data_IF_260817053602
#
_entry.id   IF_260817053602
#
_cell.length_a   1.000
_cell.length_b   1.000
_cell.length_c   1.000
_cell.angle_alpha   90.00
_cell.angle_beta   90.00
_cell.angle_gamma   90.00
#
_symmetry.space_group_name_H-M   'P 1'
#
loop_
_entity.id
_entity.type
_entity.pdbx_description
1 polymer ?
#
# COMPACT_ATOMS: atom_id res chain seq x y z
N UNK A 1 -77.25 0.59 -1.72
CA UNK A 1 -76.07 1.03 -0.37
C UNK A 1 -74.87 1.34 -0.96
N UNK A 2 -74.81 2.78 -1.35
CA UNK A 2 -73.59 3.29 -1.68
C UNK A 2 -72.61 3.67 -0.64
N UNK A 3 -71.02 2.88 -0.26
CA UNK A 3 -70.67 4.06 0.20
C UNK A 3 -69.65 4.64 -0.01
N UNK A 4 -69.58 6.34 0.36
CA UNK A 4 -68.83 6.99 -0.18
C UNK A 4 -67.19 6.80 0.60
N UNK A 5 -66.55 6.53 -0.25
CA UNK A 5 -64.86 6.94 0.58
C UNK A 5 -64.52 8.25 0.05
N UNK A 6 -64.56 8.79 1.89
CA UNK A 6 -63.60 10.43 1.73
C UNK A 6 -61.92 10.11 1.18
N UNK A 7 -62.22 10.76 0.67
CA UNK A 7 -60.18 10.93 0.11
C UNK A 7 -59.59 11.65 1.00
N UNK A 8 -58.51 11.28 1.34
CA UNK A 8 -57.42 11.97 2.33
C UNK A 8 -56.62 13.07 1.79
N UNK A 9 -57.46 13.48 0.56
CA UNK A 9 -56.41 14.83 0.14
C UNK A 9 -56.79 15.86 0.41
N UNK A 10 -58.02 16.23 0.97
CA UNK A 10 -58.79 17.42 1.28
C UNK A 10 -58.74 18.09 2.92
N UNK A 11 -58.06 17.36 3.50
CA UNK A 11 -58.34 17.57 4.96
C UNK A 11 -56.77 18.36 5.44
N UNK A 12 -55.85 18.76 4.52
CA UNK A 12 -54.42 19.26 4.63
C UNK A 12 -54.75 20.45 3.96
N UNK A 13 -55.83 21.21 3.52
CA UNK A 13 -55.48 22.45 2.46
C UNK A 13 -56.32 23.96 3.47
N UNK A 14 -56.96 23.04 4.54
CA UNK A 14 -57.98 23.96 5.92
C UNK A 14 -57.46 24.34 6.51
N UNK A 15 -55.63 23.96 6.95
CA UNK A 15 -54.64 23.56 8.27
C UNK A 15 -53.81 25.18 8.01
N UNK A 16 -53.72 26.21 7.28
CA UNK A 16 -52.36 26.57 6.82
C UNK A 16 -53.27 28.42 7.06
N UNK A 17 -54.18 28.60 7.11
CA UNK A 17 -54.86 30.34 6.92
C UNK A 17 -54.79 30.67 7.88
N UNK A 18 -54.87 30.23 9.15
CA UNK A 18 -54.98 30.45 10.93
C UNK A 18 -53.90 31.15 11.49
N UNK A 19 -52.76 31.59 11.14
CA UNK A 19 -51.38 31.59 11.71
C UNK A 19 -50.89 33.13 11.34
N UNK A 20 -51.60 34.02 10.32
CA UNK A 20 -50.73 35.21 10.21
C UNK A 20 -51.68 36.08 10.24
N UNK A 21 -52.26 36.29 11.82
CA UNK A 21 -52.58 37.55 12.87
C UNK A 21 -52.08 37.50 13.98
N UNK A 22 -50.81 38.89 14.39
CA UNK A 22 -50.58 39.16 15.62
C UNK A 22 -49.16 39.43 15.77
N UNK A 23 -48.33 40.34 15.34
CA UNK A 23 -47.02 41.00 16.22
C UNK A 23 -47.66 42.40 15.72
N UNK A 24 -48.09 43.39 16.33
CA UNK A 24 -47.91 44.79 16.34
C UNK A 24 -46.39 44.88 17.10
N UNK A 25 -45.85 45.71 16.50
CA UNK A 25 -44.34 46.08 17.33
C UNK A 25 -44.87 47.14 17.79
N UNK A 26 -44.50 47.41 19.32
CA UNK A 26 -44.64 48.61 19.83
C UNK A 26 -43.25 49.28 19.98
N UNK A 27 -43.01 50.10 19.17
CA UNK A 27 -41.95 51.27 19.19
C UNK A 27 -41.90 52.23 20.18
N UNK A 28 -40.73 52.09 20.92
CA UNK A 28 -40.32 53.22 21.94
C UNK A 28 -39.81 54.75 21.14
N UNK A 29 -40.34 55.87 21.37
CA UNK A 29 -39.74 56.91 20.52
C UNK A 29 -38.81 57.32 21.50
N UNK A 30 -37.06 57.09 20.93
CA UNK A 30 -36.26 58.11 21.56
C UNK A 30 -35.37 58.93 20.67
N UNK A 31 -35.52 59.87 20.52
CA UNK A 31 -34.31 60.56 19.58
C UNK A 31 -33.12 60.98 20.52
N UNK A 32 -32.02 60.19 19.84
CA UNK A 32 -30.99 60.88 19.70
C UNK A 32 -30.26 60.48 18.63
N UNK A 33 -29.66 61.63 17.87
CA UNK A 33 -28.68 61.85 16.86
C UNK A 33 -27.15 60.81 16.93
N UNK A 34 -27.39 59.67 16.78
CA UNK A 34 -26.49 59.06 16.48
C UNK A 34 -25.35 59.40 15.24
N UNK A 35 -23.94 59.76 15.74
CA UNK A 35 -23.24 60.28 14.66
C UNK A 35 -22.78 58.89 13.41
N UNK A 36 -22.58 59.77 12.53
CA UNK A 36 -22.24 58.40 11.45
C UNK A 36 -20.87 57.47 12.00
N UNK A 37 -21.24 56.25 12.58
CA UNK A 37 -19.72 55.48 12.68
C UNK A 37 -19.45 54.63 11.27
N UNK A 38 -18.11 55.17 10.93
CA UNK A 38 -17.26 54.63 10.03
C UNK A 38 -17.16 53.40 9.83
N UNK A 39 -18.15 52.65 8.37
CA UNK A 39 -17.87 50.91 8.63
C UNK A 39 -16.77 50.51 8.56
N UNK A 40 -16.22 50.26 10.06
CA UNK A 40 -15.20 48.97 10.25
C UNK A 40 -14.78 48.35 9.12
N UNK A 41 -13.62 48.21 8.41
CA UNK A 41 -13.87 47.32 7.12
C UNK A 41 -13.37 45.73 7.55
N UNK A 42 -14.78 45.08 6.58
CA UNK A 42 -15.03 43.96 7.20
C UNK A 42 -14.04 43.13 6.24
N UNK A 43 -13.14 42.77 7.33
CA UNK A 43 -11.95 42.31 6.40
C UNK A 43 -12.64 40.67 5.67
N UNK A 44 -12.23 40.59 4.44
CA UNK A 44 -12.81 40.07 3.83
C UNK A 44 -11.98 38.47 4.59
N UNK A 45 -12.76 37.57 4.13
CA UNK A 45 -12.41 36.02 4.77
C UNK A 45 -10.54 35.83 3.43
N UNK A 46 -9.93 35.48 3.86
CA UNK A 46 -8.63 35.08 3.30
C UNK A 46 -8.86 33.76 3.18
N UNK A 47 -9.03 33.10 1.85
CA UNK A 47 -9.41 32.09 1.46
C UNK A 47 -8.21 30.91 1.15
N UNK A 48 -6.59 31.55 2.35
CA UNK A 48 -6.26 30.59 2.89
C UNK A 48 -6.61 29.67 4.48
N UNK A 49 -6.88 28.68 4.11
CA UNK A 49 -6.86 27.52 5.66
C UNK A 49 -6.11 27.86 5.80
N UNK A 50 -6.85 28.28 7.71
CA UNK A 50 -6.18 28.10 8.74
C UNK A 50 -4.44 27.26 8.76
N UNK A 51 -3.50 28.27 9.20
CA UNK A 51 -2.17 27.74 9.42
C UNK A 51 -2.03 26.72 10.62
N UNK A 52 -2.04 25.47 10.18
CA UNK A 52 -1.92 24.13 10.82
C UNK A 52 -0.48 24.29 11.82
N UNK A 53 -0.62 24.86 13.02
CA UNK A 53 0.65 25.13 13.75
C UNK A 53 0.76 23.87 14.88
N UNK A 54 -0.09 23.51 14.81
CA UNK A 54 0.54 22.31 16.23
C UNK A 54 0.49 21.18 15.65
N UNK A 55 0.25 20.87 14.44
CA UNK A 55 0.77 19.76 13.78
C UNK A 55 1.26 19.51 12.67
N UNK A 56 2.39 18.25 12.32
CA UNK A 56 3.10 17.75 11.45
C UNK A 56 2.59 17.65 10.53
N UNK A 57 2.91 18.68 9.12
CA UNK A 57 2.51 18.19 7.53
C UNK A 57 2.86 17.42 7.12
N UNK A 58 2.16 16.50 6.21
CA UNK A 58 2.28 15.56 5.32
C UNK A 58 1.62 15.11 4.72
N UNK A 59 1.88 15.07 3.26
CA UNK A 59 1.38 14.91 1.69
C UNK A 59 1.32 13.40 1.68
N UNK A 60 0.18 12.70 1.43
CA UNK A 60 -0.40 11.75 0.96
C UNK A 60 -0.20 11.64 -0.68
N UNK A 61 1.14 11.01 -1.48
CA UNK A 61 0.27 11.19 -2.87
C UNK A 61 0.17 9.84 -3.51
N UNK A 62 -0.29 9.52 -3.78
CA UNK A 62 -1.22 8.35 -4.55
C UNK A 62 -2.41 8.76 -5.68
N UNK A 63 -2.67 7.27 -6.36
CA UNK A 63 -3.11 7.69 -7.38
C UNK A 63 -4.81 7.74 -7.18
N UNK A 64 -5.66 9.00 -7.11
CA UNK A 64 -7.10 8.78 -6.85
C UNK A 64 -8.59 8.36 -8.00
N UNK A 65 -7.63 8.31 -8.90
CA UNK A 65 -8.64 7.97 -10.40
C UNK A 65 -7.76 7.35 -11.46
N UNK A 66 -8.73 6.84 -12.40
CA UNK A 66 -7.93 6.14 -13.51
C UNK A 66 -7.62 4.82 -13.12
N UNK A 67 -7.12 4.08 -13.48
CA UNK A 67 -6.70 2.37 -13.45
C UNK A 67 -6.42 1.80 -12.02
N UNK A 68 -5.34 2.75 -11.21
CA UNK A 68 -4.97 2.73 -10.17
C UNK A 68 -5.39 3.58 -9.34
N UNK A 69 -6.67 3.87 -9.22
CA UNK A 69 -7.43 4.49 -8.22
C UNK A 69 -7.73 3.56 -7.28
N UNK A 70 -8.62 2.91 -7.41
CA UNK A 70 -8.94 1.68 -6.50
C UNK A 70 -7.91 1.28 -5.15
N UNK A 71 -6.61 1.18 -5.77
CA UNK A 71 -4.90 0.65 -4.75
C UNK A 71 -4.99 2.08 -4.38
N UNK A 72 -4.78 3.30 -4.92
CA UNK A 72 -4.69 4.55 -4.13
C UNK A 72 -5.52 4.47 -2.90
N UNK A 73 -6.92 4.66 -3.01
CA UNK A 73 -7.93 4.84 -2.50
C UNK A 73 -8.20 4.27 -1.04
N UNK A 74 -7.62 2.62 -1.29
CA UNK A 74 -7.84 1.66 -0.48
C UNK A 74 -6.00 2.39 0.29
N UNK A 75 -4.97 2.80 0.14
CA UNK A 75 -4.08 3.06 0.92
C UNK A 75 -4.36 4.76 1.68
N UNK A 76 -5.45 5.13 0.94
CA UNK A 76 -5.66 6.51 2.01
C UNK A 76 -6.50 6.17 2.65
N UNK A 77 -7.09 5.29 2.35
CA UNK A 77 -8.12 4.77 3.51
C UNK A 77 -7.73 4.34 5.03
N UNK A 78 -6.14 3.04 4.64
CA UNK A 78 -5.39 2.65 5.67
C UNK A 78 -4.68 3.88 6.44
N UNK A 79 -4.23 4.87 5.64
CA UNK A 79 -3.52 5.70 6.48
C UNK A 79 -4.68 6.67 7.09
N UNK A 80 -6.02 6.49 6.82
CA UNK A 80 -6.71 7.13 7.41
C UNK A 80 -7.26 6.36 8.99
N UNK A 81 -7.52 5.16 9.14
CA UNK A 81 -7.53 4.09 9.29
C UNK A 81 -6.46 4.30 10.50
N UNK A 82 -5.04 4.39 10.11
CA UNK A 82 -3.59 4.41 11.40
C UNK A 82 -3.99 5.36 12.15
N UNK A 83 -4.47 6.62 11.38
CA UNK A 83 -4.77 8.50 12.38
C UNK A 83 -5.80 7.96 13.45
N UNK A 84 -6.63 7.41 13.04
CA UNK A 84 -8.00 6.94 13.97
C UNK A 84 -7.47 5.85 15.58
N UNK A 85 -6.81 4.93 14.56
CA UNK A 85 -6.46 3.94 15.78
C UNK A 85 -6.02 4.32 16.71
N UNK A 86 -4.64 5.16 16.33
CA UNK A 86 -3.53 5.55 16.94
C UNK A 86 -3.87 6.87 17.95
N UNK A 87 -5.15 7.42 17.81
CA UNK A 87 -5.16 8.69 18.22
C UNK A 87 -4.24 9.50 18.08
N UNK A 88 -3.67 9.92 16.32
CA UNK A 88 -2.64 10.97 15.81
C UNK A 88 -3.13 12.50 15.63
N UNK A 89 -3.33 12.94 16.47
CA UNK A 89 -3.94 14.20 16.91
C UNK A 89 -2.51 15.23 16.67
N UNK A 90 -1.05 14.47 16.87
CA UNK A 90 -0.27 15.73 16.30
C UNK A 90 0.17 15.34 14.67
N UNK A 91 -0.77 14.51 13.68
CA UNK A 91 0.00 14.46 12.22
C UNK A 91 -1.60 15.16 11.84
N UNK A 92 -1.17 16.03 10.57
CA UNK A 92 -2.17 16.22 9.71
C UNK A 92 -1.82 15.55 8.35
N UNK A 93 -2.34 14.47 7.52
CA UNK A 93 -1.79 13.95 6.27
C UNK A 93 -2.98 14.42 5.52
N UNK A 94 -2.34 14.72 4.40
CA UNK A 94 -3.13 15.03 3.30
C UNK A 94 -3.18 14.67 1.94
N UNK A 95 -4.22 14.33 1.31
CA UNK A 95 -4.00 13.31 -0.27
C UNK A 95 -4.20 14.18 -1.31
N UNK A 96 -3.40 13.90 -2.27
CA UNK A 96 -3.17 14.44 -3.43
C UNK A 96 -3.22 13.35 -4.34
N UNK A 97 -3.82 13.63 -5.34
CA UNK A 97 -4.13 13.08 -6.19
C UNK A 97 -3.00 12.52 -7.84
N UNK A 98 -2.30 11.50 -7.87
CA UNK A 98 -0.84 11.72 -8.60
C UNK A 98 -1.24 11.09 -9.86
N UNK A 99 -2.81 10.73 -10.27
CA UNK A 99 -3.63 10.56 -11.66
C UNK A 99 -3.44 11.67 -12.22
N UNK A 100 -3.59 13.04 -11.67
CA UNK A 100 -3.98 14.03 -12.30
C UNK A 100 -2.74 15.03 -12.95
N UNK A 101 -1.15 14.79 -12.28
CA UNK A 101 -0.09 14.79 -12.64
C UNK A 101 1.41 14.94 -11.34
N UNK A 102 1.97 13.71 -11.31
CA UNK A 102 2.83 13.84 -10.16
C UNK A 102 3.52 14.82 -9.48
N UNK A 103 4.40 15.64 -10.37
CA UNK A 103 4.97 16.70 -10.23
C UNK A 103 4.46 17.60 -9.67
N UNK A 104 2.94 18.48 -10.42
CA UNK A 104 2.00 19.16 -9.92
C UNK A 104 1.44 18.84 -8.02
N UNK A 105 0.87 17.60 -7.95
CA UNK A 105 0.36 16.97 -6.86
C UNK A 105 1.68 17.42 -5.36
N UNK A 106 3.03 16.98 -6.13
CA UNK A 106 3.91 17.51 -5.09
C UNK A 106 4.05 18.47 -5.35
N UNK A 107 4.23 19.26 -5.79
CA UNK A 107 4.62 20.82 -5.91
C UNK A 107 3.51 21.59 -4.87
N UNK A 108 2.24 21.36 -4.88
CA UNK A 108 1.06 21.56 -4.30
C UNK A 108 1.36 21.23 -3.32
N UNK A 109 1.40 20.19 -2.81
CA UNK A 109 1.91 19.82 -1.31
C UNK A 109 2.41 20.44 -0.71
N UNK A 110 3.96 20.51 -1.40
CA UNK A 110 5.20 21.28 -0.77
C UNK A 110 5.22 22.92 -0.52
N UNK A 111 4.15 23.31 -1.73
CA UNK A 111 3.36 25.02 -1.61
C UNK A 111 2.62 24.79 -0.27
N UNK A 112 1.72 24.22 0.36
CA UNK A 112 0.47 23.95 1.34
C UNK A 112 1.78 23.62 2.52
N UNK A 113 3.00 23.80 2.62
CA UNK A 113 3.74 23.38 3.59
C UNK A 113 4.14 21.79 4.19
N UNK A 114 3.87 20.65 3.41
CA UNK A 114 4.31 19.87 3.94
C UNK A 114 5.59 19.11 4.08
N UNK A 115 6.07 18.68 4.97
CA UNK A 115 7.40 18.39 5.39
C UNK A 115 7.60 17.11 5.36
N UNK A 116 6.52 16.08 4.90
CA UNK A 116 7.06 14.69 4.23
C UNK A 116 6.52 14.34 3.10
N UNK A 117 6.70 13.54 2.23
CA UNK A 117 6.12 12.98 1.30
C UNK A 117 6.01 11.42 1.91
N UNK A 118 4.41 10.55 1.77
CA UNK A 118 4.25 9.34 1.66
C UNK A 118 3.24 8.97 0.31
N UNK A 119 4.02 7.88 -0.32
CA UNK A 119 4.09 8.12 -1.82
C UNK A 119 5.50 8.54 -2.70
N UNK A 120 4.83 8.40 -4.38
CA UNK A 120 4.46 7.93 -4.70
C UNK A 120 3.85 6.30 -4.81
N UNK A 121 2.92 5.66 -5.00
CA UNK A 121 2.79 4.25 -5.63
C UNK A 121 3.36 3.58 -6.67
N UNK A 122 3.60 4.82 -7.50
CA UNK A 122 4.57 4.12 -8.70
C UNK A 122 5.37 4.53 -9.18
N UNK A 123 6.48 3.88 -9.31
CA UNK A 123 7.91 3.65 -9.32
C UNK A 123 7.99 5.18 -10.52
N UNK A 124 7.40 5.07 -11.74
CA UNK A 124 7.20 5.94 -12.67
C UNK A 124 7.22 7.56 -12.20
N UNK A 125 6.34 7.80 -11.40
CA UNK A 125 6.01 8.95 -10.74
C UNK A 125 7.44 9.51 -10.00
N UNK A 126 7.97 8.79 -9.61
CA UNK A 126 9.19 9.11 -8.26
C UNK A 126 9.99 10.15 -8.74
N UNK A 127 10.40 10.63 -10.12
CA UNK A 127 11.67 11.24 -10.97
C UNK A 127 10.68 12.22 -11.03
N UNK A 128 9.41 12.44 -10.80
CA UNK A 128 8.97 13.70 -11.67
C UNK A 128 8.20 13.95 -9.98
N UNK A 129 7.88 13.61 -8.93
CA UNK A 129 7.79 13.91 -7.37
C UNK A 129 9.36 14.42 -6.55
N UNK A 130 10.07 13.91 -7.44
CA UNK A 130 11.59 14.57 -6.77
C UNK A 130 11.52 15.83 -7.22
N UNK A 131 11.47 16.28 -8.05
CA UNK A 131 11.67 17.52 -9.15
C UNK A 131 11.32 18.57 -7.60
N UNK A 132 10.04 19.13 -7.66
CA UNK A 132 9.95 19.87 -6.45
C UNK A 132 10.47 19.47 -5.03
N UNK A 133 10.10 18.47 -4.70
CA UNK A 133 10.93 18.06 -3.27
C UNK A 133 12.17 18.22 -3.17
N UNK A 134 13.34 17.84 -3.87
CA UNK A 134 14.37 18.15 -3.50
C UNK A 134 14.61 19.61 -3.25
N UNK A 135 14.55 20.27 -4.42
CA UNK A 135 14.11 21.52 -4.46
C UNK A 135 13.80 22.45 -2.71
N UNK A 136 12.92 21.55 -2.16
CA UNK A 136 12.20 22.54 -1.27
C UNK A 136 12.62 21.47 0.10
N UNK A 137 13.76 20.47 -0.20
CA UNK A 137 14.73 19.36 1.13
C UNK A 137 13.45 18.56 2.01
N UNK A 138 12.12 18.29 0.88
CA UNK A 138 11.47 17.64 1.90
C UNK A 138 11.20 15.91 1.19
N UNK A 139 11.58 15.00 2.04
CA UNK A 139 12.29 13.54 1.68
C UNK A 139 11.09 13.19 1.26
N UNK A 140 11.23 11.91 0.64
CA UNK A 140 10.05 10.83 0.04
C UNK A 140 10.00 9.96 0.45
N UNK A 141 9.03 8.89 0.91
CA UNK A 141 8.73 7.30 1.43
C UNK A 141 7.62 7.31 0.32
N UNK A 142 8.51 6.19 -0.84
CA UNK A 142 8.04 5.81 -1.66
C UNK A 142 7.21 4.48 -1.69
N UNK A 143 5.81 4.42 -1.77
CA UNK A 143 5.29 3.02 -1.82
C UNK A 143 5.50 1.98 -3.04
N UNK A 144 6.37 2.51 -3.86
CA UNK A 144 6.99 1.83 -5.02
C UNK A 144 7.88 0.54 -4.17
N UNK A 145 8.33 -0.70 -4.96
CA UNK A 145 9.38 -1.41 -5.17
C UNK A 145 10.27 -1.45 -6.25
N UNK A 146 10.17 -0.35 -6.69
CA UNK A 146 11.35 0.16 -7.49
C UNK A 146 12.68 0.53 -6.98
N UNK A 147 13.66 -0.45 -6.56
CA UNK A 147 14.77 -0.10 -6.15
C UNK A 147 15.57 0.63 -7.13
N UNK A 148 15.93 0.86 -7.97
CA UNK A 148 16.56 2.16 -8.90
C UNK A 148 16.18 3.41 -8.36
N UNK A 149 15.23 3.74 -7.84
CA UNK A 149 14.55 5.25 -7.52
C UNK A 149 15.38 5.43 -5.92
N UNK A 150 15.86 4.23 -5.36
CA UNK A 150 16.04 4.56 -3.93
C UNK A 150 17.24 5.74 -3.81
N UNK A 151 17.42 6.51 -2.62
CA UNK A 151 18.41 7.50 -2.29
C UNK A 151 18.72 7.45 -1.29
N UNK A 152 19.66 9.02 -0.94
CA UNK A 152 19.44 9.42 0.32
C UNK A 152 18.03 10.14 0.95
N UNK A 153 17.27 10.63 0.03
CA UNK A 153 16.36 11.46 0.22
C UNK A 153 14.95 10.72 -0.73
N UNK A 154 15.11 9.68 -0.58
CA UNK A 154 14.28 8.87 -1.06
C UNK A 154 14.37 7.42 -0.45
N UNK A 155 13.07 6.79 0.38
CA UNK A 155 12.86 5.97 1.42
C UNK A 155 11.64 5.10 0.07
N UNK A 156 12.39 4.06 -0.19
CA UNK A 156 11.73 2.53 -1.20
C UNK A 156 11.16 2.03 0.27
N UNK A 157 9.65 1.61 0.12
CA UNK A 157 8.59 1.43 1.52
C UNK A 157 8.10 -0.02 1.16
N UNK A 158 8.11 -0.04 -0.45
CA UNK A 158 7.15 -0.97 -0.99
C UNK A 158 7.90 -2.81 -1.11
N UNK A 159 6.82 -3.76 -1.24
CA UNK A 159 7.92 -5.37 -1.20
C UNK A 159 8.45 -5.39 -2.05
N UNK A 160 9.70 -5.41 -2.27
CA UNK A 160 11.01 -5.82 -2.82
C UNK A 160 11.13 -7.48 -2.93
N UNK A 161 10.44 -7.91 -4.38
CA UNK A 161 10.66 -8.68 -4.71
C UNK A 161 11.97 -9.60 -4.30
N UNK A 162 13.18 -9.12 -4.39
CA UNK A 162 14.54 -9.86 -4.54
C UNK A 162 14.64 -10.29 -3.05
N UNK A 163 14.02 -9.72 -2.43
CA UNK A 163 14.33 -9.94 -0.62
C UNK A 163 13.20 -11.76 -0.50
N UNK A 164 11.98 -11.28 -0.87
CA UNK A 164 10.93 -12.75 -0.67
C UNK A 164 11.84 -13.95 -1.60
N UNK A 165 12.50 -13.69 -2.73
CA UNK A 165 13.34 -14.82 -3.38
C UNK A 165 14.67 -15.57 -2.36
N UNK A 166 15.00 -14.07 -2.28
CA UNK A 166 16.59 -14.99 -1.59
C UNK A 166 16.19 -15.96 -0.23
N UNK A 167 14.88 -14.92 0.67
CA UNK A 167 14.86 -15.61 2.20
C UNK A 167 14.23 -17.26 1.75
N UNK A 168 13.08 -17.18 0.55
CA UNK A 168 12.52 -18.44 -0.32
C UNK A 168 13.86 -19.49 -0.55
N UNK A 169 14.71 -18.90 -1.21
CA UNK A 169 16.31 -19.93 -1.93
C UNK A 169 16.76 -20.67 -0.80
N UNK A 170 16.96 -19.42 -0.03
CA UNK A 170 18.01 -19.89 1.29
C UNK A 170 17.80 -20.92 2.00
N UNK A 171 16.35 -21.08 2.35
CA UNK A 171 14.80 -21.92 2.90
C UNK A 171 15.72 -23.61 2.26
N UNK A 172 15.16 -22.79 1.02
CA UNK A 172 15.47 -24.39 0.02
C UNK A 172 16.51 -24.82 -0.16
N UNK A 173 17.71 -24.11 -0.17
CA UNK A 173 19.04 -24.72 -0.17
C UNK A 173 19.20 -25.37 1.26
N UNK A 174 18.85 -24.99 2.29
CA UNK A 174 19.06 -25.30 3.74
C UNK A 174 18.64 -26.79 3.52
N UNK A 175 17.39 -27.26 2.77
CA UNK A 175 16.61 -28.61 2.59
C UNK A 175 17.23 -29.14 1.75
N UNK A 176 18.16 -29.18 0.68
CA UNK A 176 18.84 -30.03 -0.22
C UNK A 176 18.97 -29.44 -1.54
N UNK A 177 17.92 -27.99 -1.85
CA UNK A 177 17.68 -27.71 -3.31
C UNK A 177 19.18 -27.50 -3.79
N UNK A 178 19.71 -27.90 -4.85
CA UNK A 178 20.56 -27.81 -5.66
C UNK A 178 20.36 -27.29 -7.21
N UNK A 179 19.56 -27.57 -8.03
CA UNK A 179 19.56 -27.25 -9.21
C UNK A 179 18.58 -26.64 -9.32
N UNK A 180 18.55 -25.26 -9.80
CA UNK A 180 17.31 -24.24 -9.86
C UNK A 180 16.59 -24.07 -11.20
N UNK A 181 15.57 -24.30 -11.62
CA UNK A 181 15.24 -23.00 -13.05
C UNK A 181 14.23 -22.72 -12.54
N UNK A 182 14.15 -21.10 -12.81
CA UNK A 182 13.36 -20.34 -13.50
C UNK A 182 11.81 -20.45 -14.32
N UNK A 183 11.18 -19.63 -14.06
CA UNK A 183 9.90 -19.47 -14.92
C UNK A 183 8.87 -17.39 -14.76
N UNK A 184 9.81 -17.33 -15.33
CA UNK A 184 9.75 -15.78 -15.24
C UNK A 184 8.98 -14.83 -16.29
N UNK A 185 7.77 -13.84 -16.25
CA UNK A 185 7.24 -13.17 -17.22
C UNK A 185 8.21 -12.23 -18.02
N UNK A 186 7.98 -12.05 -19.36
CA UNK A 186 8.42 -11.04 -19.55
C UNK A 186 8.60 -9.45 -18.96
N UNK A 187 9.05 -8.55 -19.25
CA UNK A 187 8.69 -7.36 -18.68
C UNK A 187 9.89 -7.27 -17.13
N UNK A 188 9.92 -5.88 -16.48
CA UNK A 188 10.91 -5.03 -15.78
C UNK A 188 10.97 -5.96 -13.88
N UNK A 189 9.67 -6.56 -13.74
CA UNK A 189 9.67 -7.72 -12.94
C UNK A 189 10.08 -9.51 -13.36
N UNK A 190 9.71 -9.93 -14.04
CA UNK A 190 10.64 -11.10 -14.69
C UNK A 190 12.24 -10.85 -14.56
N UNK A 191 12.48 -9.80 -15.29
CA UNK A 191 13.98 -9.63 -15.15
C UNK A 191 14.65 -9.45 -13.85
N UNK A 192 13.97 -8.28 -13.12
CA UNK A 192 14.72 -8.71 -11.14
C UNK A 192 14.17 -9.69 -10.80
N UNK A 193 13.58 -10.72 -11.09
CA UNK A 193 13.35 -11.88 -10.65
C UNK A 193 14.66 -12.56 -10.43
N UNK A 194 14.62 -12.86 -12.38
CA UNK A 194 15.99 -13.80 -12.31
C UNK A 194 17.03 -13.41 -12.14
N UNK A 195 17.48 -11.59 -11.89
CA UNK A 195 18.56 -11.61 -11.16
C UNK A 195 18.70 -12.08 -9.89
N UNK A 196 17.53 -11.77 -9.06
CA UNK A 196 17.37 -11.92 -7.56
C UNK A 196 17.76 -13.95 -7.61
N UNK A 197 17.17 -14.37 -8.23
CA UNK A 197 17.44 -15.72 -8.25
C UNK A 197 19.25 -15.80 -8.22
N UNK A 198 19.50 -15.48 -9.48
CA UNK A 198 20.75 -15.57 -9.46
C UNK A 198 21.77 -15.61 -8.83
N UNK A 199 21.50 -14.02 -7.56
CA UNK A 199 22.34 -13.69 -6.48
C UNK A 199 21.91 -14.59 -5.67
N UNK A 200 20.46 -14.92 -5.41
CA UNK A 200 20.36 -15.81 -4.22
C UNK A 200 21.02 -17.40 -4.25
N UNK A 201 20.88 -18.09 -5.59
CA UNK A 201 21.21 -19.44 -5.37
C UNK A 201 23.07 -19.23 -6.06
N UNK A 202 23.81 -18.25 -5.97
CA UNK A 202 24.71 -18.07 -5.72
C UNK A 202 25.40 -17.70 -4.27
N UNK A 203 25.04 -17.02 -3.87
CA UNK A 203 24.94 -16.93 -2.25
C UNK A 203 24.93 -17.66 -1.47
N UNK A 204 24.08 -18.86 -2.37
CA UNK A 204 24.01 -20.25 -0.81
C UNK A 204 24.37 -21.24 -1.29
N UNK A 205 24.69 -20.95 -2.88
CA UNK A 205 25.89 -22.81 -3.05
C UNK A 205 25.32 -23.45 -4.14
N UNK A 206 24.10 -23.28 -4.61
CA UNK A 206 22.93 -23.77 -6.09
C UNK A 206 23.96 -23.01 -7.14
N UNK A 207 22.98 -23.84 -8.21
CA UNK A 207 23.37 -23.47 -9.70
C UNK A 207 21.64 -23.32 -10.62
N UNK A 208 21.99 -21.69 -10.97
CA UNK A 208 20.78 -21.88 -11.62
C UNK A 208 20.68 -22.86 -13.25
N UNK A 209 20.04 -23.53 -13.56
CA UNK A 209 20.78 -24.51 -14.62
C UNK A 209 19.54 -23.74 -16.37
N UNK A 210 18.00 -23.36 -15.92
CA UNK A 210 17.32 -23.01 -16.57
C UNK A 210 16.63 -21.70 -16.36
N UNK A 211 16.60 -21.28 -17.26
CA UNK A 211 15.84 -19.67 -17.46
C UNK A 211 14.57 -19.26 -18.47
N UNK A 212 13.30 -19.70 -18.50
CA UNK A 212 12.16 -19.90 -19.19
C UNK A 212 11.68 -18.26 -18.86
N UNK A 213 11.22 -18.05 -20.22
CA UNK A 213 10.49 -16.92 -20.12
C UNK A 213 8.85 -17.12 -20.83
N UNK A 214 8.25 -15.60 -20.34
CA UNK A 214 6.57 -16.15 -21.04
C UNK A 214 5.83 -14.86 -20.91
N UNK A 215 5.33 -14.20 -22.37
CA UNK A 215 4.31 -12.97 -22.38
C UNK A 215 3.35 -13.55 -21.13
N UNK A 216 2.44 -12.18 -20.43
CA UNK A 216 1.80 -12.37 -19.58
C UNK A 216 0.20 -12.15 -20.27
N UNK A 217 -0.96 -12.51 -20.30
CA UNK A 217 -1.75 -12.29 -21.32
C UNK A 217 -2.16 -13.39 -21.76
N UNK A 218 -1.86 -14.46 -22.27
CA UNK A 218 -2.19 -15.63 -22.71
C UNK A 218 -1.63 -16.78 -22.11
N UNK A 219 -1.59 -18.33 -23.19
CA UNK A 219 -1.51 -19.33 -22.40
C UNK A 219 -0.28 -20.00 -22.10
N UNK A 220 1.20 -18.71 -22.69
CA UNK A 220 2.95 -18.94 -22.84
C UNK A 220 3.28 -19.60 -21.53
N UNK A 221 2.50 -19.30 -20.35
CA UNK A 221 3.18 -19.88 -19.02
C UNK A 221 3.16 -21.04 -18.95
N UNK A 222 2.15 -22.21 -19.63
CA UNK A 222 2.01 -23.67 -20.03
C UNK A 222 3.36 -23.76 -20.57
N UNK A 223 3.10 -23.15 -21.57
CA UNK A 223 4.07 -23.33 -22.88
C UNK A 223 5.56 -23.56 -22.48
N UNK A 224 6.00 -22.68 -21.39
CA UNK A 224 7.34 -22.52 -20.95
C UNK A 224 7.62 -23.70 -19.83
N UNK A 225 6.59 -23.98 -18.92
CA UNK A 225 6.79 -24.57 -17.95
C UNK A 225 6.82 -26.50 -18.87
N UNK A 226 6.45 -26.29 -20.16
CA UNK A 226 6.07 -27.79 -21.13
C UNK A 226 8.17 -27.85 -21.68
N UNK A 227 8.47 -26.65 -21.69
CA UNK A 227 9.52 -26.49 -22.23
C UNK A 227 10.50 -26.46 -20.98
N UNK A 228 11.01 -26.00 -19.99
CA UNK A 228 11.56 -26.45 -18.85
C UNK A 228 11.60 -27.93 -18.30
N UNK A 229 10.24 -28.69 -18.74
CA UNK A 229 10.10 -29.82 -18.22
C UNK A 229 10.90 -30.77 -19.41
N UNK A 230 10.84 -30.54 -20.42
CA UNK A 230 11.71 -30.73 -21.27
C UNK A 230 13.05 -30.79 -21.37
N UNK A 231 13.29 -30.23 -20.81
CA UNK A 231 14.94 -29.64 -20.13
C UNK A 231 15.30 -30.89 -19.15
N UNK A 232 14.57 -30.84 -18.51
CA UNK A 232 15.04 -31.81 -17.16
C UNK A 232 16.28 -31.28 -15.98
N UNK A 233 16.72 -32.07 -15.45
CA UNK A 233 17.75 -31.74 -14.81
C UNK A 233 17.67 -30.62 -13.71
N UNK A 234 16.77 -30.30 -12.91
CA UNK A 234 16.47 -29.23 -11.96
C UNK A 234 15.52 -30.03 -10.84
N UNK A 235 15.97 -29.75 -10.09
CA UNK A 235 14.97 -30.50 -8.65
C UNK A 235 14.13 -29.00 -8.15
N UNK A 236 14.24 -27.79 -8.06
CA UNK A 236 13.58 -26.88 -7.68
C UNK A 236 13.02 -25.95 -9.01
N UNK A 237 11.97 -25.00 -8.53
CA UNK A 237 11.69 -23.94 -9.62
C UNK A 237 10.89 -23.04 -9.05
N UNK A 238 11.51 -21.97 -9.33
CA UNK A 238 11.01 -20.95 -8.88
C UNK A 238 9.71 -20.16 -10.35
N UNK A 239 8.36 -19.87 -9.89
CA UNK A 239 7.52 -19.40 -10.66
C UNK A 239 7.37 -17.61 -10.82
N UNK A 240 8.14 -17.00 -11.00
CA UNK A 240 8.33 -15.60 -10.78
C UNK A 240 6.81 -14.63 -11.11
N UNK A 241 5.99 -15.79 -10.40
CA UNK A 241 3.93 -14.91 -10.96
C UNK A 241 3.05 -14.74 -10.03
N UNK A 242 2.28 -13.89 -9.99
CA UNK A 242 0.72 -14.46 -8.93
C UNK A 242 0.77 -15.95 -9.01
N UNK A 243 -0.36 -16.41 -8.14
CA UNK A 243 -0.62 -17.48 -7.72
C UNK A 243 -1.77 -18.56 -9.48
N UNK A 244 -2.28 -17.92 -9.65
CA UNK A 244 -2.85 -17.82 -10.80
C UNK A 244 -2.44 -18.68 -11.86
N UNK A 245 -1.46 -18.34 -12.14
CA UNK A 245 -0.31 -18.28 -13.62
C UNK A 245 0.56 -19.28 -12.89
N UNK A 246 0.99 -19.24 -11.85
CA UNK A 246 1.96 -20.29 -11.18
C UNK A 246 1.44 -21.45 -11.01
N UNK A 247 0.09 -22.01 -10.76
CA UNK A 247 -0.88 -22.73 -10.58
C UNK A 247 -0.69 -23.98 -12.33
N UNK A 248 -0.84 -22.65 -13.30
CA UNK A 248 -1.07 -23.32 -14.63
C UNK A 248 0.53 -24.16 -14.82
N UNK A 249 1.79 -23.57 -14.43
CA UNK A 249 2.65 -23.73 -14.95
C UNK A 249 3.25 -25.11 -13.85
N UNK A 250 2.78 -24.89 -12.49
CA UNK A 250 2.74 -26.03 -11.92
C UNK A 250 2.25 -27.54 -12.31
N UNK A 251 1.31 -27.15 -12.29
CA UNK A 251 0.27 -28.36 -13.46
C UNK A 251 0.84 -28.71 -14.58
N UNK A 252 1.72 -28.51 -15.56
CA UNK A 252 3.00 -29.25 -16.20
C UNK A 252 3.52 -29.58 -15.23
N UNK A 253 4.65 -28.91 -14.36
CA UNK A 253 5.73 -29.20 -13.67
C UNK A 253 5.43 -30.50 -12.91
N UNK A 254 4.59 -30.62 -11.76
CA UNK A 254 4.09 -31.29 -10.76
C UNK A 254 2.65 -31.55 -10.85
N UNK A 255 2.11 -32.32 -11.69
CA UNK A 255 0.74 -32.98 -11.95
C UNK A 255 0.24 -33.49 -9.95
N UNK A 256 -0.68 -32.52 -9.52
CA UNK A 256 -1.52 -32.86 -8.77
C UNK A 256 -0.80 -32.52 -7.18
N UNK A 257 0.36 -31.90 -7.26
CA UNK A 257 1.29 -31.46 -6.54
C UNK A 257 2.61 -32.00 -5.36
N UNK A 258 3.12 -32.15 -4.78
CA UNK A 258 3.79 -32.73 -3.64
C UNK A 258 4.68 -33.92 -4.67
N UNK A 259 5.24 -33.48 -6.25
CA UNK A 259 5.80 -34.01 -6.66
C UNK A 259 7.80 -33.87 -6.21
N UNK A 260 8.29 -34.65 -7.10
CA UNK A 260 10.05 -34.46 -6.65
C UNK A 260 10.22 -33.04 -7.34
N UNK A 261 9.54 -32.15 -8.03
CA UNK A 261 10.16 -31.28 -8.20
C UNK A 261 9.69 -29.79 -6.83
N UNK A 262 10.18 -29.50 -6.06
CA UNK A 262 10.29 -28.37 -5.09
C UNK A 262 9.43 -26.94 -6.03
N UNK A 263 8.46 -26.74 -5.66
CA UNK A 263 8.04 -25.25 -6.43
C UNK A 263 8.26 -23.93 -4.94
N UNK A 264 8.89 -23.29 -6.04
CA UNK A 264 9.39 -22.01 -5.09
C UNK A 264 7.97 -20.76 -5.73
N UNK A 265 7.76 -19.82 -4.95
CA UNK A 265 6.73 -18.59 -5.34
C UNK A 265 7.81 -17.47 -4.70
N UNK A 266 6.99 -16.17 -5.01
CA UNK A 266 7.14 -14.88 -4.49
C UNK A 266 6.21 -14.02 -3.20
N UNK A 267 6.54 -13.22 -3.06
CA UNK A 267 5.87 -12.34 -2.67
C UNK A 267 4.16 -12.34 -2.63
N UNK A 268 4.32 -11.86 -4.24
CA UNK A 268 3.08 -11.99 -4.98
C UNK A 268 1.90 -13.12 -4.26
N UNK A 269 2.07 -14.31 -3.47
CA UNK A 269 1.35 -15.03 -3.06
C UNK A 269 0.60 -14.53 -1.90
N UNK A 270 1.24 -13.72 -1.40
CA UNK A 270 0.85 -13.42 -0.06
C UNK A 270 -0.70 -13.14 -0.16
N UNK A 271 -1.89 -13.30 1.01
CA UNK A 271 -2.75 -13.30 1.04
C UNK A 271 -3.85 -13.29 -0.25
N UNK A 272 -3.43 -14.58 -1.09
CA UNK A 272 -4.35 -14.48 -2.57
C UNK A 272 -4.64 -16.02 -1.94
N UNK A 273 -5.97 -16.15 -1.78
CA UNK A 273 -6.64 -17.18 -1.23
C UNK A 273 -6.80 -18.56 -2.87
N UNK A 274 -6.33 -17.50 -4.06
CA UNK A 274 -6.19 -19.12 -5.00
C UNK A 274 -4.78 -19.78 -5.03
N UNK A 275 -3.77 -19.50 -4.08
CA UNK A 275 -2.68 -20.95 -3.26
C UNK A 275 -3.54 -21.74 -2.91
N UNK A 276 -4.35 -21.76 -1.72
CA UNK A 276 -4.70 -22.67 -1.44
C UNK A 276 -5.50 -23.74 -1.92
N UNK A 277 -6.53 -23.32 -2.77
CA UNK A 277 -6.88 -23.33 -4.10
C UNK A 277 -6.95 -24.72 -4.94
N UNK A 278 -5.76 -23.85 -5.43
CA UNK A 278 -4.73 -24.43 -6.57
C UNK A 278 -3.76 -26.33 -5.95
N UNK A 279 -4.41 -26.90 -6.04
CA UNK A 279 -3.72 -28.45 -6.03
C UNK A 279 -2.28 -28.89 -6.63
N UNK A 280 -1.69 -28.02 -7.75
CA UNK A 280 -1.01 -28.25 -8.57
C UNK A 280 -0.25 -27.21 -7.44
N UNK A 281 0.00 -26.67 -6.59
CA UNK A 281 0.85 -25.91 -5.69
C UNK A 281 0.82 -26.31 -4.09
N UNK A 282 0.46 -27.57 -3.84
CA UNK A 282 0.57 -27.94 -2.44
C UNK A 282 1.59 -28.78 -2.44
N UNK A 283 2.69 -28.14 -1.50
CA UNK A 283 4.20 -28.37 -1.26
C UNK A 283 5.21 -27.43 -1.55
N UNK A 284 4.21 -26.19 -2.14
CA UNK A 284 5.42 -25.41 -3.00
C UNK A 284 5.53 -24.52 -1.63
N UNK A 285 7.05 -23.31 -1.83
CA UNK A 285 7.70 -23.06 -0.60
C UNK A 285 7.22 -21.20 -1.57
N UNK A 286 6.99 -20.13 -0.64
CA UNK A 286 7.36 -18.84 -0.61
C UNK A 286 7.61 -18.36 0.56
N UNK A 287 8.70 -16.90 0.12
CA UNK A 287 8.65 -16.02 1.44
C UNK A 287 7.27 -14.95 1.03
N UNK A 288 7.16 -14.17 2.51
CA UNK A 288 6.48 -13.08 2.81
C UNK A 288 6.56 -12.63 4.04
N UNK A 289 5.90 -11.18 4.55
CA UNK A 289 5.72 -10.76 5.49
C UNK A 289 4.62 -11.04 6.37
N UNK A 290 4.80 -11.40 7.62
CA UNK A 290 3.84 -11.75 8.21
C UNK A 290 2.37 -11.31 8.54
N UNK A 291 1.60 -12.32 8.32
CA UNK A 291 0.14 -12.42 8.36
C UNK A 291 -1.04 -12.11 9.74
N UNK A 292 -0.32 -12.05 10.97
CA UNK A 292 -0.53 -12.54 12.19
C UNK A 292 -1.54 -11.01 12.06
N UNK A 293 -0.67 -9.93 11.96
CA UNK A 293 -1.61 -8.20 11.97
C UNK A 293 -2.77 -8.41 10.86
N UNK A 294 -2.33 -8.96 9.58
CA UNK A 294 -2.71 -8.63 8.52
C UNK A 294 -4.55 -8.55 8.72
N UNK A 295 -4.91 -9.83 9.21
CA UNK A 295 -6.45 -10.78 9.13
C UNK A 295 -6.88 -9.56 9.96
N UNK A 296 -6.55 -9.20 11.53
CA UNK A 296 -7.27 -7.88 11.90
C UNK A 296 -7.62 -7.00 11.53
N UNK A 297 -6.63 -6.19 10.19
CA UNK A 297 -6.38 -5.53 9.86
C UNK A 297 -7.78 -5.07 8.64
N UNK A 298 -7.44 -6.41 7.78
CA UNK A 298 -8.71 -6.52 7.04
C UNK A 298 -10.23 -6.95 7.20
N UNK A 299 -10.37 -7.25 8.97
CA UNK A 299 -11.51 -6.98 9.13
C UNK A 299 -12.19 -5.85 9.52
N UNK A 300 -11.01 -5.09 10.35
CA UNK A 300 -11.35 -3.64 10.45
C UNK A 300 -11.65 -2.49 9.58
N UNK A 301 -10.71 -2.93 8.81
CA UNK A 301 -10.67 -2.10 7.47
C UNK A 301 -11.92 -2.80 7.16
N UNK A 302 -12.82 -4.03 6.55
CA UNK A 302 -14.02 -3.91 5.62
C UNK A 302 -14.91 -3.72 6.83
N UNK A 303 -15.03 -3.73 8.12
CA UNK A 303 -16.01 -3.39 8.94
C UNK A 303 -16.66 -1.74 8.97
N UNK A 304 -15.47 -0.86 8.03
CA UNK A 304 -15.07 0.68 8.08
C UNK A 304 -15.38 1.15 7.36
N UNK A 305 -14.85 0.33 5.52
CA UNK A 305 -15.24 1.02 4.41
C UNK A 305 -15.58 0.10 3.44
N UNK A 306 -16.65 -1.19 3.84
CA UNK A 306 -17.68 -1.71 2.84
C UNK A 306 -16.78 -2.59 2.46
N UNK A 307 -15.33 -3.05 2.28
CA UNK A 307 -14.53 -3.50 1.03
C UNK A 307 -13.40 -4.39 1.56
N UNK A 308 -12.96 -5.62 1.00
CA UNK A 308 -11.49 -5.48 1.31
C UNK A 308 -10.37 -4.75 0.87
N UNK A 309 -9.44 -4.87 1.50
CA UNK A 309 -8.73 -3.75 0.88
C UNK A 309 -7.47 -4.50 0.36
N UNK A 310 -6.85 -3.77 -1.04
CA UNK A 310 -5.35 -4.42 -1.61
C UNK A 310 -4.24 -4.44 -0.63
N UNK A 311 -3.54 -5.88 -0.52
CA UNK A 311 -2.41 -6.36 0.14
C UNK A 311 -1.64 -4.99 0.54
N UNK A 312 -1.43 -4.34 -0.52
CA UNK A 312 -0.26 -3.02 -0.57
C UNK A 312 -0.98 -2.16 0.38
N UNK A 313 -2.35 -2.18 0.49
CA UNK A 313 -3.12 -0.72 1.57
C UNK A 313 -2.41 -0.82 2.73
N UNK A 314 -1.77 -1.83 3.62
CA UNK A 314 -0.81 -2.12 4.99
C UNK A 314 0.34 -1.00 4.66
N UNK A 315 0.99 -0.58 3.73
CA UNK A 315 2.11 0.38 3.50
C UNK A 315 1.43 2.07 4.32
N UNK A 316 -0.15 2.18 3.83
CA UNK A 316 -0.28 3.48 4.28
C UNK A 316 -0.55 3.50 5.80
N UNK A 317 -1.49 2.11 6.26
CA UNK A 317 -1.37 2.52 7.67
C UNK A 317 0.12 1.87 8.26
N UNK A 318 1.21 1.30 7.64
CA UNK A 318 2.52 1.44 8.55
C UNK A 318 3.46 2.40 8.22
N UNK A 319 3.22 3.49 7.36
CA UNK A 319 3.89 4.94 6.94
C UNK A 319 3.26 5.61 8.38
N UNK A 320 2.02 5.49 8.59
CA UNK A 320 1.64 6.49 9.81
C UNK A 320 2.20 6.26 10.84
N UNK A 321 2.43 4.70 11.15
CA UNK A 321 3.22 4.17 12.51
C UNK A 321 4.29 4.45 12.55
N UNK A 322 5.16 4.58 11.23
CA UNK A 322 6.24 5.16 11.18
C UNK A 322 6.65 6.41 11.12
N UNK A 323 5.60 7.36 10.67
CA UNK A 323 5.84 8.68 10.87
C UNK A 323 5.57 9.41 12.18
N UNK A 324 4.72 8.13 13.19
CA UNK A 324 4.35 8.91 15.01
C UNK A 324 5.74 8.40 15.65
N UNK A 325 6.11 7.75 15.12
CA UNK A 325 7.84 6.90 15.70
C UNK A 325 8.76 8.10 15.48
N UNK A 326 8.69 8.48 14.58
CA UNK A 326 9.97 9.93 14.11
C UNK A 326 9.48 11.15 14.73
N UNK A 327 7.73 11.22 14.70
CA UNK A 327 7.05 12.39 15.42
C UNK A 327 7.24 12.74 16.86
N UNK A 328 7.94 12.01 17.09
CA UNK A 328 8.30 12.19 18.90
C UNK A 328 9.47 12.82 19.30
N UNK A 329 10.49 13.18 18.23
CA UNK A 329 11.38 13.80 18.43
C UNK A 329 11.60 14.97 17.16
N UNK A 330 10.67 14.87 16.41
CA UNK A 330 10.27 15.77 15.29
C UNK A 330 9.48 17.04 16.22
N UNK A 331 10.38 18.32 16.10
CA UNK A 331 9.75 19.59 16.44
C UNK A 331 8.52 20.11 14.84
N UNK A 332 7.42 20.61 15.25
CA UNK A 332 6.57 21.24 14.24
C UNK A 332 7.21 22.12 14.08
N UNK A 333 7.24 22.57 12.23
CA UNK A 333 7.34 23.16 11.76
C UNK A 333 8.74 23.49 11.24
N UNK A 334 9.43 22.33 11.79
CA UNK A 334 11.05 22.26 11.30
C UNK A 334 10.78 20.68 9.97
N UNK A 335 12.11 20.60 9.34
CA UNK A 335 12.42 19.59 8.33
C UNK A 335 11.54 18.40 9.00
N UNK A 336 11.83 17.32 8.35
CA UNK A 336 11.96 16.19 8.95
C UNK A 336 12.79 15.36 8.83
N UNK A 337 13.22 15.17 9.83
CA UNK A 337 14.44 13.98 10.63
C UNK A 337 14.18 12.95 9.90
N UNK A 338 15.25 13.25 8.29
CA UNK A 338 15.01 11.61 7.85
C UNK A 338 16.16 10.69 7.98
N UNK A 339 17.51 11.15 8.76
CA UNK A 339 18.52 10.49 9.45
C UNK A 339 17.61 9.66 10.94
N UNK A 340 16.26 10.00 11.11
CA UNK A 340 15.47 9.12 12.34
C UNK A 340 14.80 7.67 11.51
N UNK A 341 14.80 7.98 10.06
CA UNK A 341 14.04 6.34 9.20
C UNK A 341 15.19 5.47 8.99
N UNK A 342 16.59 5.54 9.22
CA UNK A 342 17.78 4.89 9.41
C UNK A 342 18.27 4.12 10.90
N UNK A 343 17.51 4.17 11.97
CA UNK A 343 17.37 3.09 13.07
C UNK A 343 17.92 1.90 12.82
N UNK A 344 18.99 1.16 13.67
CA UNK A 344 19.25 0.03 13.60
C UNK A 344 18.29 -0.83 14.34
N UNK A 345 17.63 -0.49 15.06
CA UNK A 345 16.22 -1.15 15.89
C UNK A 345 14.77 -1.08 14.82
N UNK A 346 14.72 -0.25 13.60
CA UNK A 346 14.26 -0.50 12.85
C UNK A 346 12.47 -0.10 13.34
N UNK A 347 11.59 -0.29 12.19
CA UNK A 347 10.19 -0.05 13.05
C UNK A 347 9.45 -1.22 12.78
N UNK A 348 8.21 -1.34 13.74
CA UNK A 348 7.21 -2.20 13.54
C UNK A 348 5.44 -2.02 13.06
N UNK A 349 5.45 -2.57 11.96
CA UNK A 349 4.39 -2.42 11.31
C UNK A 349 3.34 -3.58 11.12
N UNK A 350 2.18 -3.12 10.22
CA UNK A 350 0.95 -4.60 9.93
C UNK A 350 1.70 -5.52 9.37
N UNK A 351 3.05 -5.19 8.60
CA UNK A 351 3.99 -6.21 7.67
C UNK A 351 5.20 -6.46 8.38
N UNK A 352 4.91 -6.62 9.62
CA UNK A 352 5.96 -7.04 10.77
C UNK A 352 7.28 -6.10 10.95
N UNK A 353 8.53 -6.36 10.79
CA UNK A 353 9.34 -5.87 11.38
C UNK A 353 10.42 -5.17 10.43
N UNK A 354 10.66 -3.89 10.38
CA UNK A 354 11.16 -3.40 8.65
C UNK A 354 12.06 -2.11 9.36
N UNK A 355 13.16 -1.98 8.38
CA UNK A 355 14.25 -0.93 8.55
C UNK A 355 14.65 -0.53 7.15
N UNK A 356 15.29 0.68 7.26
CA UNK A 356 15.94 1.71 5.89
C UNK A 356 17.72 1.09 6.07
N UNK A 357 17.81 0.82 5.11
CA UNK A 357 19.28 0.76 4.67
C UNK A 357 20.08 1.70 4.27
N UNK A 358 21.52 2.01 4.73
CA UNK A 358 22.13 3.47 3.61
C UNK A 358 21.48 4.15 2.96
N UNK A 359 21.26 2.89 1.83
CA UNK A 359 20.94 3.48 0.46
C UNK A 359 19.35 3.45 0.51
N UNK A 360 18.41 3.68 1.89
CA UNK A 360 16.89 4.24 1.59
C UNK A 360 16.13 3.49 0.88
N UNK A 361 17.03 1.28 0.73
CA UNK A 361 16.00 0.38 0.61
C UNK A 361 15.15 -0.30 2.17
N UNK A 362 13.82 -0.28 1.89
CA UNK A 362 13.21 -0.80 3.03
C UNK A 362 14.00 -2.34 3.00
N UNK A 363 14.28 -2.99 4.36
CA UNK A 363 15.04 -4.38 4.51
C UNK A 363 13.79 -5.19 5.69
N UNK A 364 13.11 -5.97 4.83
CA UNK A 364 11.96 -6.72 5.68
C UNK A 364 12.19 -8.07 6.21
N UNK A 365 11.54 -8.05 7.30
CA UNK A 365 11.92 -9.86 7.60
C UNK A 365 10.61 -10.58 7.29
N UNK A 366 11.00 -11.78 6.50
CA UNK A 366 10.05 -12.33 5.72
C UNK A 366 9.97 -14.27 6.49
N UNK A 367 9.00 -14.54 6.40
CA UNK A 367 8.93 -15.77 6.71
C UNK A 367 8.65 -16.33 5.82
N UNK A 368 9.07 -17.95 6.33
CA UNK A 368 8.80 -18.84 5.27
C UNK A 368 7.59 -19.69 5.51
N UNK A 369 6.82 -19.97 4.11
CA UNK A 369 5.66 -21.02 4.40
C UNK A 369 5.62 -21.63 3.00
N UNK A 370 4.68 -22.50 3.41
CA UNK A 370 3.99 -23.91 2.62
C UNK A 370 2.73 -24.41 2.52
N UNK A 371 2.57 -23.93 1.13
CA UNK A 371 0.84 -24.75 0.87
C UNK A 371 0.53 -26.15 1.00
N UNK A 372 -0.35 -26.59 2.27
CA UNK A 372 -0.39 -27.63 2.87
C UNK A 372 -1.49 -27.78 2.96
N UNK A 373 -2.41 -29.04 2.44
CA UNK A 373 -3.31 -29.07 2.89
C UNK A 373 -4.88 -28.18 2.68
N UNK A 374 -4.83 -27.74 1.88
CA UNK A 374 -5.80 -26.58 1.32
C UNK A 374 -5.47 -24.97 2.21
N UNK A 375 -4.21 -24.89 3.09
CA UNK A 375 -4.18 -23.97 3.79
C UNK A 375 -2.74 -23.32 3.48
N UNK A 376 -2.27 -22.36 3.85
CA UNK A 376 -0.99 -21.79 4.13
C UNK A 376 -0.32 -21.99 5.06
N UNK A 377 1.15 -23.09 5.84
CA UNK A 377 0.87 -22.81 7.16
C UNK A 377 2.69 -22.04 7.12
N UNK A 378 3.61 -21.86 8.30
CA UNK A 378 4.68 -21.22 8.06
C UNK A 378 5.51 -22.16 8.71
N UNK A 379 6.19 -22.19 7.82
CA UNK A 379 7.63 -23.59 7.87
C UNK A 379 8.65 -22.77 8.49
N UNK A 380 9.33 -21.96 8.47
CA UNK A 380 10.02 -20.88 9.42
C UNK A 380 9.53 -19.46 9.16
N UNK A 381 10.00 -18.99 10.50
CA UNK A 381 9.41 -17.69 11.05
C UNK A 381 10.25 -16.55 10.51
N UNK A 382 9.63 -15.62 10.37
CA UNK A 382 10.61 -14.37 10.47
C UNK A 382 11.34 -14.04 11.15
N UNK A 383 12.42 -13.22 10.71
CA UNK A 383 13.88 -13.18 11.91
C UNK A 383 12.63 -12.25 13.18
N UNK A 384 13.53 -11.84 14.46
CA UNK A 384 12.76 -10.96 14.95
C UNK A 384 13.41 -9.53 15.00
N UNK A 385 14.89 -9.65 14.75
CA UNK A 385 16.32 -8.20 14.74
C UNK A 385 16.79 -8.53 13.29
N UNK A 386 16.99 -7.69 13.01
CA UNK A 386 18.05 -7.16 11.75
C UNK A 386 19.44 -7.24 12.10
#
# INVERSE_FOLDING_TARGET
>A
MKRWSLNRRTIVTVGLAALLAGCSTILPRGTDRAEPVDPTPTSQPTEALPTDQTRHRIALLVPMSGRNGPVGQAIANATTMALLDTNASNLRITTYDTAKGPEAAARQAITEGNKLILGPLLGSNIPSVLVPARAADVPVISFSNDTGAAGPDVFIMGHIPEQSIMRTVEYARERGSQNFAIIAPDGAYGARSEEAMRRAVSAYGGTVVWTERYARGNTSVVSAAERLKAHGGFDTVLIADGPRLAAQAAGVLSPGGGGATQLLGTELWSGEGSVTRASALQGALFSAVSDDRYKRFVDSYEARFGSQPYRIATLGYDAVLLTLRVARDWRVGRDFPDRALRTRDGFLGLDGAFRFGRDGLVERAFEVREVRDGTVVIVDNAPTRF
#
